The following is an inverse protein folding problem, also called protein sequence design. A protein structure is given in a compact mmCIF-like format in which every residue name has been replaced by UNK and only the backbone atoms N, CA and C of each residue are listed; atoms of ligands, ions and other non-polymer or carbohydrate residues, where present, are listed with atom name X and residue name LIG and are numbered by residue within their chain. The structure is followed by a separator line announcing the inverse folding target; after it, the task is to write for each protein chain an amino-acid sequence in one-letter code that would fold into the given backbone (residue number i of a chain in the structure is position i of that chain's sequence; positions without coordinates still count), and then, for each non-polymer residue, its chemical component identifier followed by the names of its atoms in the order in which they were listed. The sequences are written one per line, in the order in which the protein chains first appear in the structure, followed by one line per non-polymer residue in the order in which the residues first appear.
data_IF_934940332801
#
_entry.id   IF_934940332801
#
_cell.length_a   1.000
_cell.length_b   1.000
_cell.length_c   1.000
_cell.angle_alpha   90.00
_cell.angle_beta   90.00
_cell.angle_gamma   90.00
#
_symmetry.space_group_name_H-M   'P 1'
#
loop_
_entity.id
_entity.type
_entity.pdbx_description
1 polymer ?
#
# COMPACT_ATOMS: atom_id res chain seq x y z
N UNK A 1 36.72 -9.36 -63.71
CA UNK A 1 36.85 -10.51 -62.59
C UNK A 1 37.29 -9.73 -61.42
N UNK A 2 36.08 -9.18 -60.46
CA UNK A 2 36.65 -8.76 -59.39
C UNK A 2 35.18 -9.02 -58.24
N UNK A 3 35.28 -9.43 -57.52
CA UNK A 3 34.17 -9.95 -56.35
C UNK A 3 33.93 -8.38 -55.58
N UNK A 4 33.08 -7.65 -55.40
CA UNK A 4 32.89 -6.96 -54.36
C UNK A 4 32.26 -7.43 -53.01
N UNK A 5 32.88 -7.78 -51.95
CA UNK A 5 32.33 -8.16 -50.79
C UNK A 5 31.20 -6.75 -50.10
N UNK A 6 30.10 -6.72 -50.27
CA UNK A 6 28.98 -6.02 -49.13
C UNK A 6 29.46 -6.48 -47.71
N UNK A 7 29.64 -5.21 -46.95
CA UNK A 7 29.73 -5.92 -45.40
C UNK A 7 28.75 -5.15 -45.28
N UNK A 8 27.90 -5.86 -44.37
CA UNK A 8 26.59 -5.51 -43.70
C UNK A 8 26.94 -5.04 -42.30
N UNK A 9 26.97 -3.47 -42.37
CA UNK A 9 27.33 -2.93 -40.74
C UNK A 9 25.96 -3.31 -40.00
N UNK A 10 25.63 -4.26 -38.87
CA UNK A 10 24.59 -4.40 -38.04
C UNK A 10 25.05 -3.17 -36.75
N UNK A 11 24.25 -2.18 -37.23
CA UNK A 11 23.95 -1.37 -35.89
C UNK A 11 23.37 -1.95 -34.63
N UNK A 12 23.62 -2.55 -33.83
CA UNK A 12 23.37 -2.93 -32.52
C UNK A 12 22.70 -1.50 -32.15
N UNK A 13 21.70 -0.95 -32.01
CA UNK A 13 20.93 -0.01 -31.16
C UNK A 13 21.04 -0.65 -29.62
N UNK A 14 21.57 -0.79 -29.08
CA UNK A 14 21.87 -0.90 -28.12
C UNK A 14 20.98 0.09 -26.71
N UNK A 15 19.84 -0.08 -26.82
CA UNK A 15 19.00 0.26 -25.83
C UNK A 15 19.51 -0.08 -24.15
N UNK A 16 20.02 1.03 -23.84
CA UNK A 16 20.34 0.86 -22.70
C UNK A 16 19.15 0.61 -21.54
N UNK A 17 18.77 -0.25 -21.36
CA UNK A 17 17.51 -0.45 -20.62
C UNK A 17 18.17 -0.14 -19.57
N UNK A 18 18.31 0.94 -18.43
CA UNK A 18 18.73 0.70 -17.37
C UNK A 18 18.02 -0.14 -16.82
N UNK A 19 18.06 -1.51 -15.70
CA UNK A 19 17.45 -2.03 -15.00
C UNK A 19 17.16 -1.31 -14.14
N UNK A 20 15.80 -0.95 -13.85
CA UNK A 20 15.05 -0.88 -13.15
C UNK A 20 15.19 -2.18 -12.15
N UNK A 21 16.01 -1.62 -10.85
CA UNK A 21 16.15 -2.64 -9.86
C UNK A 21 14.95 -3.01 -9.44
N UNK A 22 14.90 -5.12 -9.74
CA UNK A 22 13.25 -5.49 -9.01
C UNK A 22 12.57 -5.70 -7.85
N UNK A 23 13.44 -4.70 -6.94
CA UNK A 23 13.41 -4.40 -5.78
C UNK A 23 12.51 -2.99 -5.09
N UNK A 24 12.33 -1.84 -6.19
CA UNK A 24 12.16 -1.01 -6.15
C UNK A 24 10.39 -0.88 -5.98
N UNK A 25 9.74 -0.28 -4.80
CA UNK A 25 8.21 -0.41 -5.09
C UNK A 25 7.91 1.27 -4.65
N UNK A 26 7.80 2.25 -5.86
CA UNK A 26 7.70 3.25 -6.19
C UNK A 26 6.35 3.78 -6.05
N UNK A 27 5.31 2.61 -6.70
CA UNK A 27 3.67 3.07 -6.41
C UNK A 27 2.88 2.58 -5.38
N UNK A 28 1.74 3.24 -5.16
CA UNK A 28 0.84 2.57 -4.28
C UNK A 28 0.53 1.21 -5.07
N UNK A 29 0.47 0.05 -4.01
CA UNK A 29 0.51 -1.69 -4.63
C UNK A 29 1.66 -2.09 -5.88
N UNK A 30 2.30 -1.48 -5.51
CA UNK A 30 3.88 -1.88 -6.36
C UNK A 30 4.10 -1.90 -7.27
N UNK A 31 3.35 -2.28 -7.96
CA UNK A 31 3.21 -2.18 -9.62
C UNK A 31 1.96 -1.03 -10.37
N UNK A 32 1.80 -0.95 -11.86
CA UNK A 32 1.45 -0.32 -12.41
C UNK A 32 0.08 -0.68 -12.77
N UNK A 33 -0.39 -1.98 -12.48
CA UNK A 33 -1.04 -3.06 -12.21
C UNK A 33 -2.34 -2.68 -11.05
N UNK A 34 -1.36 -2.53 -9.94
CA UNK A 34 -1.74 -2.59 -8.32
C UNK A 34 -1.85 -4.24 -8.21
N UNK A 35 -1.07 -4.88 -8.71
CA UNK A 35 -1.17 -6.40 -8.44
C UNK A 35 -0.86 -6.80 -6.81
N UNK A 36 0.39 -5.93 -6.58
CA UNK A 36 1.03 -5.99 -5.03
C UNK A 36 1.51 -6.76 -5.20
N UNK A 37 2.67 -7.07 -6.04
CA UNK A 37 3.83 -7.97 -6.08
C UNK A 37 4.55 -7.46 -5.81
N UNK A 38 5.74 -8.63 -5.59
CA UNK A 38 7.06 -7.94 -5.05
C UNK A 38 7.78 -9.52 -5.15
N UNK A 39 9.17 -9.21 -5.70
CA UNK A 39 10.17 -10.86 -6.25
C UNK A 39 11.17 -10.88 -5.15
N UNK A 40 10.76 -11.41 -3.77
CA UNK A 40 12.09 -11.85 -2.81
C UNK A 40 11.80 -12.55 -1.85
N UNK A 41 12.61 -13.01 -1.50
CA UNK A 41 12.05 -14.41 0.09
C UNK A 41 11.84 -13.97 1.19
N UNK A 42 11.51 -14.82 2.00
CA UNK A 42 11.33 -15.60 3.07
C UNK A 42 11.64 -16.35 4.04
N UNK A 43 11.47 -16.05 5.22
CA UNK A 43 11.79 -16.32 6.66
C UNK A 43 12.22 -15.35 7.60
N UNK A 44 10.97 -14.35 8.10
CA UNK A 44 10.80 -13.36 9.07
C UNK A 44 10.86 -13.63 10.13
N UNK A 45 12.07 -12.89 10.77
CA UNK A 45 12.97 -12.79 12.14
C UNK A 45 13.19 -11.83 13.15
N UNK A 46 13.29 -10.60 12.29
CA UNK A 46 14.01 -9.87 13.44
C UNK A 46 13.22 -8.32 12.89
N UNK A 47 13.19 -7.39 13.82
CA UNK A 47 13.42 -5.83 13.32
C UNK A 47 14.87 -5.86 13.61
N UNK A 48 14.82 -4.96 12.24
CA UNK A 48 16.02 -3.68 11.97
C UNK A 48 15.82 -2.77 12.63
N UNK A 49 14.70 -1.90 12.52
CA UNK A 49 14.80 -0.59 13.00
C UNK A 49 13.66 0.10 13.37
N UNK A 50 13.16 0.81 13.65
CA UNK A 50 12.03 1.51 13.75
C UNK A 50 12.20 3.27 13.87
N UNK A 51 11.17 3.76 13.54
CA UNK A 51 11.21 5.09 13.25
C UNK A 51 9.82 5.53 14.34
N UNK A 52 9.96 6.68 14.76
CA UNK A 52 8.86 7.34 15.55
C UNK A 52 8.60 8.81 14.40
N UNK A 53 7.21 8.78 13.72
CA UNK A 53 6.73 10.24 13.65
C UNK A 53 5.59 10.97 13.42
N UNK A 54 5.00 11.48 13.22
CA UNK A 54 3.53 11.57 13.59
C UNK A 54 3.03 10.61 13.28
N UNK A 55 1.28 10.60 13.41
CA UNK A 55 0.32 9.17 13.31
C UNK A 55 0.44 8.58 11.73
N UNK A 56 0.66 7.91 11.09
CA UNK A 56 0.86 7.44 10.04
C UNK A 56 -0.49 6.53 9.31
N UNK A 57 -1.00 6.85 8.49
CA UNK A 57 -2.41 6.07 7.38
C UNK A 57 -1.97 5.87 5.96
N UNK A 58 -0.64 6.39 5.46
CA UNK A 58 0.13 6.48 4.56
C UNK A 58 0.73 5.16 3.86
N UNK A 59 0.82 4.43 2.91
CA UNK A 59 1.67 3.50 2.73
C UNK A 59 2.82 3.68 1.95
N UNK A 60 3.92 3.16 2.28
CA UNK A 60 5.19 3.81 2.13
C UNK A 60 5.38 3.85 0.49
N UNK A 61 6.32 5.07 0.01
CA UNK A 61 6.80 4.40 -1.40
C UNK A 61 8.42 3.91 -1.38
N UNK A 62 8.83 3.18 -2.46
CA UNK A 62 10.74 3.31 -1.62
C UNK A 62 11.53 2.99 -3.32
N UNK A 63 12.16 3.92 -3.10
CA UNK A 63 12.79 4.07 -4.07
C UNK A 63 14.46 4.70 -3.96
N UNK A 64 15.26 4.23 -4.55
CA UNK A 64 16.42 4.06 -4.52
C UNK A 64 16.93 3.82 -2.84
N UNK A 65 16.56 2.68 -2.56
CA UNK A 65 16.57 2.62 -0.72
C UNK A 65 16.08 3.69 0.06
N UNK A 66 15.38 4.29 -0.66
CA UNK A 66 14.43 5.59 0.53
C UNK A 66 13.35 5.44 0.40
N UNK A 67 12.55 5.47 1.69
CA UNK A 67 10.89 5.13 1.84
C UNK A 67 10.35 6.70 1.76
N UNK A 68 9.45 7.21 1.52
CA UNK A 68 8.75 8.29 1.40
C UNK A 68 7.10 7.98 2.09
N UNK A 69 6.90 8.28 3.12
CA UNK A 69 6.00 8.41 4.39
C UNK A 69 5.13 9.84 3.80
N UNK A 70 3.98 9.62 3.86
CA UNK A 70 2.73 10.89 4.60
C UNK A 70 2.82 10.48 5.97
N UNK A 71 2.55 11.55 7.20
CA UNK A 71 2.13 11.38 8.12
C UNK A 71 1.19 12.77 8.23
N UNK A 72 0.11 12.30 9.21
CA UNK A 72 -0.99 13.27 10.28
C UNK A 72 -0.03 13.98 10.70
N UNK A 73 1.15 14.55 11.03
CA UNK A 73 1.44 16.19 11.08
C UNK A 73 1.39 16.92 10.19
N UNK A 74 1.18 16.20 9.01
CA UNK A 74 1.19 17.24 8.04
C UNK A 74 2.71 17.24 7.18
N UNK A 75 3.60 15.98 7.43
CA UNK A 75 4.79 15.88 6.57
C UNK A 75 4.96 15.11 5.97
N UNK A 76 5.65 14.62 4.04
CA UNK A 76 6.06 13.98 3.46
C UNK A 76 7.54 13.70 4.44
N UNK A 77 7.75 12.24 5.04
CA UNK A 77 9.06 12.15 5.14
C UNK A 77 9.47 11.32 4.08
N UNK A 78 11.20 11.40 3.69
CA UNK A 78 12.10 10.57 3.15
C UNK A 78 13.12 9.94 4.49
N UNK A 79 12.72 8.56 4.34
CA UNK A 79 13.45 8.18 5.47
C UNK A 79 14.87 6.83 4.51
N UNK A 80 15.15 6.45 4.89
CA UNK A 80 16.65 5.94 4.64
C UNK A 80 16.56 4.75 4.97
N UNK A 81 16.50 3.56 4.34
CA UNK A 81 16.01 2.21 4.42
C UNK A 81 16.96 1.53 5.37
N UNK A 82 18.08 1.87 5.06
CA UNK A 82 19.40 1.04 6.04
C UNK A 82 19.67 1.40 7.47
N UNK A 83 19.38 2.76 7.68
CA UNK A 83 19.71 3.68 8.93
C UNK A 83 18.68 3.79 9.69
N UNK A 84 16.97 3.19 8.83
CA UNK A 84 16.20 4.29 9.35
C UNK A 84 16.01 5.87 9.89
N UNK A 85 16.98 6.67 9.32
CA UNK A 85 17.22 7.84 9.51
C UNK A 85 16.39 8.66 8.49
N UNK A 86 15.54 9.85 8.82
CA UNK A 86 15.13 11.08 8.05
C UNK A 86 16.19 11.35 7.56
N UNK A 87 16.04 11.69 6.01
CA UNK A 87 17.12 11.93 4.83
C UNK A 87 16.38 13.66 4.76
N UNK A 88 15.31 13.57 4.63
CA UNK A 88 14.85 14.96 4.65
C UNK A 88 12.80 14.89 4.85
N UNK A 89 12.45 16.25 5.63
CA UNK A 89 11.14 16.00 5.22
C UNK A 89 10.35 17.41 4.54
N UNK A 90 9.40 17.21 3.99
CA UNK A 90 8.36 18.73 3.60
C UNK A 90 7.32 18.73 4.35
N UNK A 91 6.78 20.27 4.60
CA UNK A 91 5.85 20.37 5.42
C UNK A 91 4.73 20.95 4.26
N UNK A 92 3.69 20.21 4.39
CA UNK A 92 2.57 20.38 4.16
C UNK A 92 1.38 21.23 5.09
N UNK A 93 0.43 21.79 4.31
CA UNK A 93 -1.12 22.65 5.44
C UNK A 93 -1.76 21.55 6.31
N UNK A 94 -1.96 20.38 5.53
CA UNK A 94 -2.54 19.44 6.15
C UNK A 94 -2.27 18.30 6.40
N UNK A 95 -2.47 17.03 7.35
CA UNK A 95 -2.41 15.76 7.01
C UNK A 95 -2.17 15.13 6.11
N UNK A 96 -1.24 13.88 5.57
CA UNK A 96 -1.21 13.45 4.40
C UNK A 96 -1.27 12.14 4.56
N UNK A 97 -2.57 11.61 4.33
CA UNK A 97 -2.66 10.13 4.33
C UNK A 97 -2.76 9.63 2.56
N UNK A 98 -2.79 10.48 2.01
CA UNK A 98 -2.25 9.55 0.24
C UNK A 98 -0.73 9.10 0.74
N UNK A 99 -0.88 7.92 -0.04
CA UNK A 99 0.85 7.26 -0.59
C UNK A 99 1.38 8.10 -1.56
N UNK A 100 2.61 8.09 -1.38
CA UNK A 100 3.65 9.10 -2.42
C UNK A 100 3.31 7.62 -3.39
N UNK A 101 3.77 8.39 -4.91
CA UNK A 101 4.23 7.93 -5.86
C UNK A 101 5.43 8.22 -6.27
N UNK A 102 6.75 7.47 -6.79
CA UNK A 102 7.72 8.17 -7.19
C UNK A 102 8.35 7.79 -8.44
N UNK A 103 8.34 9.02 -10.00
CA UNK A 103 8.66 8.91 -11.12
C UNK A 103 9.56 9.87 -10.81
N UNK A 104 10.37 9.42 -11.96
CA UNK A 104 12.03 9.96 -12.37
C UNK A 104 12.34 10.98 -11.70
N UNK A 105 12.58 10.49 -10.28
CA UNK A 105 13.16 11.78 -9.37
C UNK A 105 12.47 12.71 -8.62
N UNK A 106 10.86 12.38 -8.72
CA UNK A 106 9.87 13.58 -8.32
C UNK A 106 8.94 12.45 -7.70
N UNK A 107 8.68 12.59 -6.22
CA UNK A 107 7.62 12.25 -5.36
C UNK A 107 6.39 13.19 -5.49
N UNK A 108 5.36 12.15 -6.05
CA UNK A 108 3.94 13.02 -5.99
C UNK A 108 3.21 12.14 -5.16
N UNK A 109 2.18 13.66 -3.92
CA UNK A 109 1.51 12.98 -3.03
C UNK A 109 0.55 13.90 -2.59
N UNK A 110 -0.88 13.65 -2.05
CA UNK A 110 -1.96 14.27 -2.14
C UNK A 110 -2.16 14.93 -0.33
N UNK A 111 -2.37 16.06 -0.27
CA UNK A 111 -2.79 16.14 1.12
C UNK A 111 -3.98 16.85 1.41
N UNK A 112 -4.43 17.13 2.52
CA UNK A 112 -6.09 16.93 3.30
C UNK A 112 -5.66 18.96 3.35
N UNK A 113 -4.76 19.72 2.73
CA UNK A 113 -4.94 21.10 2.67
C UNK A 113 -5.51 21.16 0.90
N UNK A 114 -5.43 20.25 0.48
CA UNK A 114 -6.17 20.33 -0.98
C UNK A 114 -5.03 20.27 -2.48
N UNK A 115 -3.57 20.14 -1.90
CA UNK A 115 -2.98 20.23 -3.18
C UNK A 115 -2.56 18.58 -3.49
N UNK A 116 -2.19 18.50 -4.63
CA UNK A 116 -1.05 17.52 -4.69
C UNK A 116 0.31 18.12 -5.23
N UNK A 117 1.26 17.90 -4.61
CA UNK A 117 2.29 18.57 -4.58
C UNK A 117 3.51 17.32 -5.32
N UNK A 118 4.76 18.09 -6.11
CA UNK A 118 5.59 17.68 -6.59
C UNK A 118 6.70 17.94 -5.98
N UNK A 119 7.56 17.26 -5.44
CA UNK A 119 9.11 17.25 -4.79
C UNK A 119 9.92 16.06 -4.74
N UNK A 120 10.98 17.12 -5.66
CA UNK A 120 12.23 16.58 -5.74
C UNK A 120 13.23 15.41 -4.82
N UNK A 121 13.40 14.20 -5.20
CA UNK A 121 13.39 12.97 -4.22
C UNK A 121 14.75 13.52 -3.56
N UNK A 122 15.46 14.31 -3.94
CA UNK A 122 17.04 14.21 -3.49
C UNK A 122 17.14 15.29 -2.13
N UNK A 123 16.13 16.32 -3.01
CA UNK A 123 16.59 17.94 -2.26
C UNK A 123 15.20 18.02 -0.98
N UNK A 124 14.39 17.48 -1.11
CA UNK A 124 13.16 17.80 -0.95
C UNK A 124 12.11 18.99 -0.98
N UNK A 125 12.85 19.62 -2.19
CA UNK A 125 12.23 20.60 -2.72
C UNK A 125 10.92 21.04 -3.25
N UNK A 126 10.11 21.92 -3.47
CA UNK A 126 8.75 21.82 -4.13
C UNK A 126 9.11 21.73 -5.42
N UNK A 127 8.85 21.25 -6.30
CA UNK A 127 8.59 21.35 -8.09
C UNK A 127 7.37 22.18 -8.30
N UNK A 128 6.57 21.60 -7.83
CA UNK A 128 4.99 22.63 -8.31
C UNK A 128 4.12 21.92 -7.11
N UNK A 129 2.95 22.55 -7.05
CA UNK A 129 1.87 22.17 -6.11
C UNK A 129 0.39 22.25 -7.23
N UNK A 130 -0.36 21.63 -7.42
CA UNK A 130 -1.32 21.47 -8.16
C UNK A 130 -2.85 21.57 -6.83
N UNK A 131 -3.87 22.80 -6.86
CA UNK A 131 -5.08 22.75 -6.30
C UNK A 131 -6.59 22.37 -6.70
N UNK A 132 -6.96 21.35 -5.59
CA UNK A 132 -7.90 20.78 -5.87
C UNK A 132 -8.79 21.63 -4.75
N UNK A 133 -10.49 21.41 -5.56
CA UNK A 133 -11.19 22.13 -4.17
C UNK A 133 -11.91 21.66 -2.67
N UNK A 134 -10.73 20.98 -2.66
CA UNK A 134 -11.50 20.43 -0.99
C UNK A 134 -9.84 19.19 -0.94
N UNK A 135 -9.89 18.02 0.01
CA UNK A 135 -8.88 17.40 0.85
C UNK A 135 -8.81 16.01 -0.69
N UNK A 136 -7.45 15.64 -0.41
CA UNK A 136 -6.99 14.26 -1.41
C UNK A 136 -6.98 14.01 -0.26
N UNK A 137 -7.26 12.14 -0.40
CA UNK A 137 -6.76 11.32 0.50
C UNK A 137 -6.68 10.00 -0.69
N UNK A 138 -7.03 10.13 -1.67
CA UNK A 138 -6.70 9.78 -2.93
C UNK A 138 -4.54 9.32 -3.57
N UNK A 139 -4.12 8.20 -3.40
CA UNK A 139 -2.89 8.13 -3.84
C UNK A 139 -2.77 8.60 -5.73
N UNK A 140 -2.02 9.24 -5.89
CA UNK A 140 -1.62 9.65 -6.79
C UNK A 140 -1.20 8.59 -7.67
N UNK A 141 -1.18 8.23 -9.16
CA UNK A 141 -1.10 7.57 -10.06
C UNK A 141 -0.51 8.09 -11.30
N UNK A 142 0.25 7.68 -12.12
CA UNK A 142 1.21 8.19 -12.66
C UNK A 142 1.05 7.32 -14.29
N UNK A 143 0.83 8.17 -15.48
CA UNK A 143 0.90 7.26 -16.99
C UNK A 143 1.51 8.24 -17.40
N UNK A 144 2.81 7.95 -18.14
CA UNK A 144 3.05 8.88 -19.43
C UNK A 144 3.63 10.03 -18.20
N UNK A 145 2.94 11.32 -19.28
CA UNK A 145 3.45 12.62 -18.70
C UNK A 145 2.14 13.15 -17.81
N UNK A 146 0.98 12.04 -17.14
CA UNK A 146 -0.12 12.86 -16.58
C UNK A 146 -0.05 12.12 -14.82
N UNK A 147 -0.50 13.14 -14.31
CA UNK A 147 -0.45 12.58 -12.69
C UNK A 147 -1.72 12.61 -12.60
N UNK A 148 -2.58 11.38 -12.26
CA UNK A 148 -3.86 11.49 -11.65
C UNK A 148 -4.74 11.22 -10.29
N UNK A 149 -4.87 11.96 -10.17
CA UNK A 149 -5.80 11.88 -8.39
C UNK A 149 -7.39 12.50 -8.36
N UNK A 150 -7.75 11.39 -7.39
CA UNK A 150 -9.10 11.77 -7.21
C UNK A 150 -9.15 13.10 -5.87
N UNK A 151 -10.29 13.58 -5.63
CA UNK A 151 -10.43 14.49 -4.26
C UNK A 151 -11.94 14.57 -3.80
N UNK A 152 -11.88 15.05 -2.55
CA UNK A 152 -13.12 15.28 -1.82
C UNK A 152 -13.99 16.16 -2.87
N UNK A 153 -13.40 17.22 -3.48
CA UNK A 153 -14.41 17.57 -4.24
C UNK A 153 -15.44 17.26 -5.09
N UNK A 154 -15.53 16.09 -5.16
CA UNK A 154 -16.39 15.42 -6.05
C UNK A 154 -15.72 14.98 -7.49
N UNK A 155 -14.39 15.32 -7.53
CA UNK A 155 -13.56 15.29 -9.10
C UNK A 155 -12.42 14.09 -9.09
N UNK A 156 -11.88 14.14 -10.13
CA UNK A 156 -10.93 13.39 -10.63
C UNK A 156 -9.91 14.32 -11.61
N UNK A 157 -8.66 14.22 -11.35
CA UNK A 157 -7.96 15.37 -12.04
C UNK A 157 -7.34 15.11 -12.21
N UNK A 158 -6.49 15.20 -14.13
CA UNK A 158 -5.56 14.65 -14.77
C UNK A 158 -4.56 15.96 -15.00
N UNK A 159 -3.21 15.92 -14.05
CA UNK A 159 -2.71 17.17 -13.89
C UNK A 159 -1.56 16.88 -14.93
N UNK A 160 -0.13 17.57 -15.48
CA UNK A 160 0.56 17.54 -15.76
C UNK A 160 1.79 17.21 -15.01
N UNK A 161 2.36 16.07 -15.47
CA UNK A 161 3.97 15.74 -14.56
C UNK A 161 4.80 16.93 -14.20
N UNK A 162 4.97 17.47 -15.39
CA UNK A 162 6.25 17.85 -15.42
C UNK A 162 5.87 19.66 -14.71
N UNK A 163 4.91 20.30 -15.15
CA UNK A 163 4.60 21.58 -14.46
C UNK A 163 3.43 21.82 -13.56
N UNK A 164 2.27 20.42 -13.54
CA UNK A 164 1.48 20.68 -12.35
C UNK A 164 0.27 21.32 -13.51
N UNK A 165 0.25 21.58 -14.66
CA UNK A 165 -0.66 22.57 -15.41
C UNK A 165 -2.13 21.03 -15.45
N UNK A 166 -3.41 21.50 -15.26
CA UNK A 166 -4.89 21.09 -15.39
C UNK A 166 -4.58 20.15 -16.91
N UNK A 167 -4.75 19.17 -17.45
CA UNK A 167 -5.02 18.59 -18.64
C UNK A 167 -6.64 18.55 -18.82
N UNK A 168 -7.26 17.65 -17.61
CA UNK A 168 -8.79 17.43 -17.74
C UNK A 168 -9.01 17.37 -16.18
N UNK A 169 -10.78 17.47 -16.08
CA UNK A 169 -11.26 16.73 -14.92
C UNK A 169 -12.43 16.03 -15.05
N UNK A 170 -12.95 15.24 -14.06
CA UNK A 170 -14.50 14.53 -14.40
C UNK A 170 -14.76 14.79 -13.17
N UNK A 171 -16.22 15.08 -13.52
CA UNK A 171 -16.57 14.93 -12.08
C UNK A 171 -17.94 13.74 -12.17
N UNK A 172 -17.70 13.46 -10.38
CA UNK A 172 -18.29 11.84 -10.57
C UNK A 172 -19.76 12.22 -9.62
N UNK A 173 -20.26 13.37 -8.70
CA UNK A 173 -20.72 13.78 -7.79
C UNK A 173 -21.04 13.40 -7.12
N UNK A 174 -19.79 12.76 -6.02
CA UNK A 174 -19.42 12.53 -4.56
C UNK A 174 -18.03 12.44 -4.48
N UNK A 175 -17.24 12.76 -3.33
CA UNK A 175 -15.77 12.54 -3.20
C UNK A 175 -15.25 10.70 -3.50
N UNK A 176 -14.29 11.33 -3.99
CA UNK A 176 -13.19 10.25 -4.69
C UNK A 176 -12.16 10.14 -3.79
N UNK A 177 -12.14 9.35 -3.27
CA UNK A 177 -10.96 8.82 -2.33
C UNK A 177 -9.70 7.43 -2.67
N UNK A 178 -10.73 6.87 -3.55
CA UNK A 178 -10.03 5.40 -4.47
C UNK A 178 -8.72 5.96 -5.00
N UNK A 179 -8.02 5.25 -5.07
CA UNK A 179 -6.56 6.03 -5.98
C UNK A 179 -7.01 5.43 -7.54
N UNK A 180 -7.05 6.13 -8.64
CA UNK A 180 -6.75 6.09 -9.64
C UNK A 180 -5.68 5.06 -10.00
N UNK A 181 -6.41 4.39 -10.86
CA UNK A 181 -5.58 2.63 -11.71
C UNK A 181 -5.70 3.29 -13.56
N UNK A 182 -4.42 4.12 -13.72
CA UNK A 182 -3.91 4.08 -15.42
C UNK A 182 -3.62 2.82 -15.83
N UNK A 183 -4.87 2.07 -16.95
CA UNK A 183 -4.05 0.57 -17.81
C UNK A 183 -4.79 1.01 -19.28
N UNK A 184 -3.87 0.26 -20.42
CA UNK A 184 -4.55 0.35 -21.49
C UNK A 184 -4.92 1.81 -22.09
N UNK A 185 -4.47 3.07 -21.62
CA UNK A 185 -5.63 4.10 -21.98
C UNK A 185 -6.86 4.61 -21.28
N UNK A 186 -6.99 3.63 -20.47
CA UNK A 186 -8.35 3.84 -19.33
C UNK A 186 -7.94 3.93 -18.02
N UNK A 187 -8.28 4.90 -17.35
CA UNK A 187 -8.54 5.48 -16.15
C UNK A 187 -9.51 4.75 -15.29
N UNK A 188 -9.50 4.01 -14.80
CA UNK A 188 -9.96 3.32 -13.61
C UNK A 188 -10.32 4.21 -11.95
N UNK A 189 -11.36 4.31 -11.74
CA UNK A 189 -11.77 4.67 -10.20
C UNK A 189 -13.10 4.19 -9.22
N UNK A 190 -12.60 4.51 -8.04
CA UNK A 190 -14.01 4.35 -7.59
C UNK A 190 -14.31 5.48 -6.98
N UNK A 191 -15.89 5.92 -6.37
CA UNK A 191 -16.61 6.79 -6.03
C UNK A 191 -17.43 6.35 -4.99
N UNK A 192 -17.11 7.85 -4.22
CA UNK A 192 -18.51 7.21 -2.84
C UNK A 192 -19.88 7.48 -3.38
N UNK A 193 -20.18 7.84 -4.84
CA UNK A 193 -21.53 7.66 -4.75
C UNK A 193 -21.97 5.91 -5.77
N UNK A 194 -20.90 4.95 -5.29
CA UNK A 194 -21.20 3.81 -5.41
C UNK A 194 -20.73 3.42 -7.04
N UNK A 195 -20.29 4.07 -7.55
CA UNK A 195 -19.68 4.28 -9.09
C UNK A 195 -18.26 3.58 -9.04
N UNK A 196 -18.12 2.51 -9.84
CA UNK A 196 -17.02 2.60 -10.48
C UNK A 196 -16.76 3.37 -11.91
N UNK A 197 -16.24 3.90 -12.49
CA UNK A 197 -15.47 4.64 -13.69
C UNK A 197 -14.37 4.08 -14.04
N UNK A 198 -14.91 3.88 -15.85
CA UNK A 198 -13.59 3.65 -16.62
C UNK A 198 -13.84 5.16 -17.34
N UNK A 199 -12.77 5.67 -17.47
CA UNK A 199 -12.50 7.04 -18.29
C UNK A 199 -11.33 7.11 -19.09
N UNK A 200 -11.46 7.77 -20.69
CA UNK A 200 -10.44 7.60 -21.05
C UNK A 200 -9.31 8.44 -20.83
N UNK A 201 -7.91 8.03 -20.52
CA UNK A 201 -6.56 8.68 -20.50
C UNK A 201 -6.39 10.05 -20.74
N UNK A 202 -6.96 10.15 -21.97
CA UNK A 202 -6.74 11.28 -22.59
C UNK A 202 -7.37 12.78 -22.49
N UNK A 203 -8.53 12.27 -22.23
CA UNK A 203 -9.60 13.58 -22.43
C UNK A 203 -10.37 13.41 -21.03
N UNK A 204 -10.86 12.29 -20.18
CA UNK A 204 -10.86 12.10 -19.17
C UNK A 204 -12.87 11.98 -19.70
N UNK A 205 -13.08 11.66 -21.16
CA UNK A 205 -14.12 11.22 -21.23
C UNK A 205 -14.79 9.82 -20.34
N UNK A 206 -15.92 9.60 -20.06
CA UNK A 206 -16.56 8.53 -19.65
C UNK A 206 -16.69 7.51 -20.44
N UNK A 207 -16.15 6.15 -20.43
CA UNK A 207 -16.31 4.99 -21.10
C UNK A 207 -17.23 4.02 -21.21
N UNK A 208 -17.30 3.82 -19.75
CA UNK A 208 -18.60 2.70 -18.87
C UNK A 208 -18.70 3.16 -17.37
N UNK A 209 -19.43 3.06 -16.81
CA UNK A 209 -19.49 2.95 -15.13
C UNK A 209 -20.39 2.27 -14.87
N UNK A 210 -19.89 1.01 -13.77
CA UNK A 210 -20.67 -0.09 -13.05
C UNK A 210 -21.28 1.16 -11.67
N UNK A 211 -22.06 0.35 -11.23
CA UNK A 211 -22.86 0.94 -9.83
C UNK A 211 -23.10 0.06 -8.84
N UNK A 212 -22.53 0.00 -7.76
CA UNK A 212 -22.67 -1.21 -6.95
C UNK A 212 -24.20 -0.68 -5.58
N UNK A 213 -23.73 -1.04 -4.37
CA UNK A 213 -24.87 -1.09 -3.41
C UNK A 213 -24.79 -0.06 -2.39
N UNK A 214 -23.38 0.70 -2.87
CA UNK A 214 -22.82 1.65 -1.56
C UNK A 214 -21.64 2.24 -2.61
N UNK A 215 -20.60 3.08 -1.31
CA UNK A 215 -19.77 3.84 -1.97
C UNK A 215 -18.71 2.68 -2.17
N UNK A 216 -17.29 3.31 -2.80
CA UNK A 216 -16.10 2.60 -3.57
C UNK A 216 -15.11 3.67 -3.08
N UNK A 217 -14.70 2.69 -1.85
CA UNK A 217 -13.33 3.68 -1.28
C UNK A 217 -12.24 2.52 -1.86
N UNK A 218 -12.18 1.31 -1.84
CA UNK A 218 -10.82 0.44 -2.60
C UNK A 218 -10.41 0.81 -3.80
N UNK A 219 -9.14 0.96 -4.32
CA UNK A 219 -9.07 1.19 -5.16
C UNK A 219 -8.99 0.25 -6.49
N UNK A 220 -9.10 0.32 -7.54
CA UNK A 220 -9.15 -0.80 -8.53
C UNK A 220 -7.80 -1.52 -8.64
N UNK A 221 -7.78 -2.71 -9.06
CA UNK A 221 -7.02 -3.61 -9.37
C UNK A 221 -7.07 -4.06 -10.74
N UNK A 222 -6.41 -4.49 -11.66
CA UNK A 222 -6.76 -5.21 -13.19
C UNK A 222 -5.88 -6.41 -13.34
N UNK A 223 -6.27 -7.32 -13.72
CA UNK A 223 -5.63 -8.35 -14.46
C UNK A 223 -6.26 -9.14 -15.80
N UNK A 224 -5.74 -9.78 -16.53
CA UNK A 224 -6.38 -10.14 -17.96
C UNK A 224 -7.67 -9.59 -18.35
N UNK A 225 -7.96 -8.15 -18.80
CA UNK A 225 -9.00 -7.70 -18.65
C UNK A 225 -10.40 -7.66 -17.49
N UNK A 226 -9.70 -7.47 -16.80
CA UNK A 226 -11.10 -7.96 -15.59
C UNK A 226 -10.26 -6.71 -14.61
N UNK A 227 -11.39 -5.68 -13.84
CA UNK A 227 -10.96 -4.87 -12.92
C UNK A 227 -11.82 -5.38 -11.49
N UNK A 228 -11.17 -5.17 -10.73
CA UNK A 228 -11.33 -6.38 -9.10
C UNK A 228 -11.59 -4.94 -8.17
N UNK A 229 -12.31 -4.92 -7.80
CA UNK A 229 -12.79 -3.54 -6.59
C UNK A 229 -13.48 -3.89 -5.28
N UNK A 230 -13.23 -3.72 -4.14
CA UNK A 230 -14.44 -3.49 -3.01
C UNK A 230 -15.16 -2.36 -3.14
N UNK A 231 -16.19 -2.64 -2.15
CA UNK A 231 -17.68 -2.04 -2.08
C UNK A 231 -17.96 -2.13 -0.56
N UNK A 232 -18.41 -0.79 -0.34
CA UNK A 232 -18.95 -0.64 1.19
C UNK A 232 -20.44 -1.40 1.51
N UNK A 233 -20.78 -1.88 0.15
CA UNK A 233 -21.86 -2.68 0.32
C UNK A 233 -21.53 -4.45 0.51
N UNK A 234 -20.41 -4.24 0.94
CA UNK A 234 -19.53 -5.87 1.67
C UNK A 234 -19.12 -6.85 0.21
N UNK A 235 -19.26 -6.83 -0.60
CA UNK A 235 -18.98 -6.96 -1.94
C UNK A 235 -17.34 -6.82 -2.50
N UNK A 236 -16.72 -7.80 -2.86
CA UNK A 236 -15.87 -7.79 -4.44
C UNK A 236 -16.22 -7.62 -5.44
N UNK A 237 -16.17 -7.07 -6.48
CA UNK A 237 -16.62 -6.96 -7.76
C UNK A 237 -15.60 -7.36 -8.80
N UNK A 238 -15.60 -8.21 -9.64
CA UNK A 238 -14.75 -8.54 -10.97
C UNK A 238 -15.70 -7.87 -11.97
N UNK A 239 -15.03 -6.64 -12.58
CA UNK A 239 -15.91 -5.97 -14.03
C UNK A 239 -15.18 -6.31 -15.31
N UNK A 240 -15.79 -6.42 -16.32
CA UNK A 240 -15.50 -6.40 -17.83
C UNK A 240 -14.28 -5.33 -18.10
N UNK A 241 -13.02 -5.39 -18.61
CA UNK A 241 -12.75 -3.84 -18.96
C UNK A 241 -13.01 -3.23 -20.37
N UNK A 242 -13.88 -3.99 -20.80
CA UNK A 242 -14.66 -3.67 -22.08
C UNK A 242 -15.98 -2.74 -21.76
N UNK A 243 -16.70 -2.78 -20.76
CA UNK A 243 -18.00 -2.91 -20.75
C UNK A 243 -18.71 -2.27 -18.96
N UNK A 244 -17.68 -2.37 -18.46
CA UNK A 244 -18.01 -2.62 -16.67
C UNK A 244 -19.43 -3.74 -16.22
N UNK A 245 -19.35 -4.61 -17.50
CA UNK A 245 -20.63 -5.77 -16.66
C UNK A 245 -19.76 -6.34 -16.14
N UNK A 246 -20.78 -7.01 -14.98
CA UNK A 246 -20.05 -7.82 -13.72
C UNK A 246 -19.54 -9.07 -14.55
N UNK A 247 -18.41 -10.11 -14.04
CA UNK A 247 -18.46 -11.16 -14.53
C UNK A 247 -18.81 -11.96 -13.19
N UNK A 248 -18.14 -11.55 -11.93
CA UNK A 248 -18.78 -12.14 -10.79
C UNK A 248 -18.27 -11.20 -9.88
N UNK A 249 -19.20 -11.51 -8.50
CA UNK A 249 -19.41 -10.65 -7.35
C UNK A 249 -19.36 -11.53 -6.28
N UNK A 250 -18.61 -11.56 -5.28
CA UNK A 250 -18.57 -12.57 -3.58
C UNK A 250 -18.75 -11.32 -2.68
N UNK A 251 -19.47 -12.04 -1.93
CA UNK A 251 -19.99 -11.63 -0.68
C UNK A 251 -18.77 -11.53 0.44
N UNK A 252 -18.44 -10.69 0.82
CA UNK A 252 -17.44 -10.76 1.96
C UNK A 252 -18.01 -10.32 3.70
N UNK A 253 -19.03 -9.85 3.28
CA UNK A 253 -19.84 -10.07 4.69
C UNK A 253 -20.06 -8.33 5.59
N UNK A 254 -18.90 -7.80 5.38
CA UNK A 254 -19.12 -6.21 5.81
C UNK A 254 -18.43 -5.64 5.00
N UNK A 255 -18.41 -4.00 5.18
CA UNK A 255 -18.12 -3.25 4.10
C UNK A 255 -16.26 -3.45 3.90
N UNK A 256 -15.47 -3.02 2.45
CA UNK A 256 -14.54 -3.27 1.91
C UNK A 256 -13.77 -1.91 1.90
N UNK A 257 -12.61 -2.04 2.79
CA UNK A 257 -11.52 -0.75 2.62
C UNK A 257 -10.42 -0.69 1.93
N UNK A 258 -10.39 -2.72 1.94
CA UNK A 258 -9.02 -2.71 1.56
C UNK A 258 -9.27 -3.25 -0.05
N UNK A 259 -7.91 -2.56 -0.76
CA UNK A 259 -7.71 -2.93 -2.28
C UNK A 259 -7.57 -4.55 -2.89
N UNK A 260 -8.05 -4.80 -3.61
CA UNK A 260 -7.41 -5.96 -4.24
C UNK A 260 -5.87 -5.97 -4.69
N UNK A 261 -5.49 -6.98 -4.02
CA UNK A 261 -3.96 -7.36 -4.40
C UNK A 261 -4.46 -8.69 -5.72
N UNK A 262 -3.81 -8.82 -6.66
CA UNK A 262 -3.90 -10.04 -7.83
C UNK A 262 -2.45 -10.90 -7.93
N UNK A 263 -2.43 -12.13 -7.74
CA UNK A 263 -1.10 -12.99 -7.99
C UNK A 263 -1.68 -13.77 -9.42
N UNK A 264 -0.88 -12.76 -10.31
CA UNK A 264 -0.91 -13.39 -11.70
C UNK A 264 -0.55 -14.90 -12.04
N UNK A 265 0.16 -15.52 -11.45
CA UNK A 265 0.53 -16.80 -11.85
C UNK A 265 -0.29 -18.12 -11.30
N UNK A 266 -1.28 -17.68 -10.18
CA UNK A 266 -2.00 -18.03 -9.35
C UNK A 266 -3.46 -17.99 -9.66
N UNK A 267 -3.63 -17.31 -10.08
CA UNK A 267 -4.80 -16.83 -10.73
C UNK A 267 -5.89 -16.20 -9.20
N UNK A 268 -5.48 -15.62 -8.34
CA UNK A 268 -5.89 -15.42 -6.75
C UNK A 268 -6.03 -13.54 -6.72
N UNK A 269 -6.88 -13.46 -6.22
CA UNK A 269 -7.20 -12.27 -6.05
C UNK A 269 -7.17 -11.81 -4.40
N UNK A 270 -7.08 -11.50 -3.41
CA UNK A 270 -6.51 -10.90 -2.02
C UNK A 270 -7.04 -10.32 -1.65
N UNK A 271 -8.11 -9.96 -0.76
CA UNK A 271 -8.82 -8.55 -0.15
C UNK A 271 -9.15 -8.84 1.38
N UNK A 272 -8.77 -7.79 1.79
CA UNK A 272 -9.32 -7.53 3.61
C UNK A 272 -11.05 -6.84 3.67
N UNK A 273 -11.51 -7.62 4.66
CA UNK A 273 -12.65 -6.88 4.59
C UNK A 273 -12.98 -6.06 6.46
N UNK A 274 -13.63 -5.01 6.81
CA UNK A 274 -13.99 -4.83 8.00
C UNK A 274 -14.68 -6.21 8.96
N UNK A 275 -15.03 -7.12 8.93
CA UNK A 275 -15.42 -8.32 9.15
C UNK A 275 -14.58 -9.31 10.01
N UNK A 276 -12.64 -8.80 9.21
CA UNK A 276 -11.85 -9.32 9.80
C UNK A 276 -11.05 -9.97 9.34
N UNK A 277 -11.50 -10.50 7.96
CA UNK A 277 -11.05 -11.63 7.59
C UNK A 277 -10.26 -11.27 6.11
N UNK A 278 -9.37 -11.84 5.82
CA UNK A 278 -8.34 -11.67 4.40
C UNK A 278 -8.87 -13.07 3.66
N UNK A 279 -9.69 -12.82 2.18
CA UNK A 279 -9.87 -13.64 2.18
C UNK A 279 -9.19 -13.73 0.17
N UNK A 280 -8.72 -15.13 0.00
CA UNK A 280 -8.69 -15.11 -1.57
C UNK A 280 -9.45 -16.02 -2.05
N UNK A 281 -9.55 -15.38 -3.25
CA UNK A 281 -10.71 -16.08 -4.93
C UNK A 281 -10.09 -16.03 -5.57
N UNK A 282 -10.45 -16.90 -6.83
CA UNK A 282 -10.21 -17.52 -8.01
C UNK A 282 -10.74 -16.17 -8.97
N UNK A 283 -9.21 -15.78 -9.35
CA UNK A 283 -9.82 -14.30 -10.37
C UNK A 283 -11.26 -14.29 -11.65
N UNK A 284 -11.19 -15.79 -12.03
CA UNK A 284 -12.01 -15.69 -13.26
C UNK A 284 -13.34 -16.46 -12.18
N UNK A 285 -13.63 -16.49 -11.66
CA UNK A 285 -15.04 -17.57 -10.99
C UNK A 285 -15.08 -16.79 -10.33
N UNK A 286 -14.60 -16.16 -8.97
CA UNK A 286 -14.85 -15.28 -7.67
C UNK A 286 -14.89 -16.56 -6.53
N UNK A 287 -14.67 -17.84 -7.18
CA UNK A 287 -14.80 -19.15 -5.95
C UNK A 287 -13.96 -18.83 -4.73
N UNK A 288 -14.29 -18.96 -3.70
CA UNK A 288 -13.48 -19.05 -2.22
C UNK A 288 -12.18 -19.90 -2.31
N UNK A 289 -11.08 -19.63 -2.38
CA UNK A 289 -9.76 -20.17 -2.37
C UNK A 289 -9.88 -20.76 -0.77
N UNK A 290 -9.70 -19.94 -0.05
CA UNK A 290 -9.35 -19.88 1.61
C UNK A 290 -9.75 -18.69 2.09
N UNK A 291 -9.91 -18.16 3.33
CA UNK A 291 -10.11 -17.16 4.38
C UNK A 291 -9.61 -17.46 5.79
N UNK A 292 -8.97 -16.22 6.83
CA UNK A 292 -7.73 -16.13 7.03
C UNK A 292 -9.16 -14.94 8.55
N UNK A 293 -8.83 -15.39 9.31
CA UNK A 293 -9.59 -14.26 10.08
C UNK A 293 -8.45 -13.56 11.25
N UNK A 294 -8.64 -12.47 11.14
CA UNK A 294 -7.67 -11.58 12.11
C UNK A 294 -8.61 -11.20 13.37
N UNK A 295 -8.13 -10.77 14.57
CA UNK A 295 -8.77 -9.97 15.69
C UNK A 295 -9.85 -8.89 15.37
N UNK A 296 -9.07 -7.93 14.30
CA UNK A 296 -10.25 -7.06 13.86
C UNK A 296 -10.04 -6.39 12.19
N UNK A 297 -10.89 -4.95 11.95
CA UNK A 297 -10.86 -5.55 10.28
C UNK A 297 -9.88 -5.04 9.55
N UNK A 298 -9.81 -5.43 8.57
CA UNK A 298 -8.61 -5.77 7.32
C UNK A 298 -8.81 -4.30 6.59
N UNK A 299 -8.14 -3.35 6.74
CA UNK A 299 -8.20 -2.25 5.94
C UNK A 299 -6.99 -2.08 4.74
N UNK A 300 -5.56 -2.59 5.24
CA UNK A 300 -4.43 -2.49 4.50
C UNK A 300 -5.00 -3.94 3.17
N UNK A 301 -3.83 -3.30 2.32
CA UNK A 301 -4.18 -4.17 0.93
C UNK A 301 -3.26 -4.70 1.07
N UNK A 302 -2.96 -6.18 0.33
CA UNK A 302 -2.12 -7.28 1.51
C UNK A 302 -0.90 -6.98 -0.32
N UNK A 303 0.34 -7.34 0.61
CA UNK A 303 1.23 -7.57 0.03
C UNK A 303 1.76 -8.73 -0.80
N UNK A 304 2.03 -8.89 -1.87
CA UNK A 304 2.21 -10.37 -2.62
C UNK A 304 3.64 -10.20 -2.47
N UNK A 305 4.50 -11.56 -2.23
CA UNK A 305 5.73 -11.45 -2.09
C UNK A 305 6.28 -13.56 -2.16
N UNK A 306 7.18 -13.77 -3.06
CA UNK A 306 6.86 -15.41 -3.25
C UNK A 306 5.43 -16.11 -3.31
N UNK A 307 5.34 -17.07 -1.96
CA UNK A 307 4.66 -17.93 -1.17
C UNK A 307 3.44 -17.09 -0.43
N UNK A 308 4.14 -15.84 0.10
CA UNK A 308 3.54 -15.35 0.79
C UNK A 308 2.30 -14.00 0.79
N UNK A 309 1.77 -13.57 1.82
CA UNK A 309 1.33 -12.03 1.36
C UNK A 309 1.50 -11.73 2.88
N UNK A 310 1.78 -10.58 2.89
CA UNK A 310 1.73 -9.46 3.81
C UNK A 310 0.78 -8.57 4.21
N UNK A 311 -0.06 -8.55 5.50
CA UNK A 311 -1.54 -8.15 5.53
C UNK A 311 -1.48 -7.25 7.12
N UNK A 312 -1.94 -6.04 7.13
CA UNK A 312 -1.90 -4.92 8.02
C UNK A 312 -3.28 -5.54 8.85
N UNK A 313 -3.63 -5.58 9.83
CA UNK A 313 -5.11 -5.48 10.99
C UNK A 313 -4.95 -4.50 11.75
N UNK A 314 -6.50 -3.80 11.89
CA UNK A 314 -6.92 -2.69 13.07
C UNK A 314 -6.52 -3.32 14.80
N UNK A 315 -6.24 -4.47 14.93
CA UNK A 315 -5.66 -5.27 15.84
C UNK A 315 -4.16 -5.15 16.26
N UNK A 316 -3.53 -4.19 15.30
CA UNK A 316 -2.54 -3.56 15.46
C UNK A 316 -1.16 -5.03 15.35
N UNK A 317 -1.43 -6.18 14.92
CA UNK A 317 -0.98 -7.13 13.85
C UNK A 317 -0.36 -6.91 12.56
N UNK A 318 1.10 -7.03 12.40
CA UNK A 318 1.07 -7.57 10.75
C UNK A 318 1.41 -8.60 10.46
N UNK A 319 0.35 -9.41 9.75
CA UNK A 319 0.53 -11.04 9.32
C UNK A 319 1.05 -11.43 8.37
N UNK A 320 1.95 -12.50 8.49
CA UNK A 320 2.40 -13.10 7.29
C UNK A 320 1.71 -14.73 7.25
N UNK A 321 1.08 -14.53 6.02
CA UNK A 321 0.09 -15.95 5.62
C UNK A 321 0.98 -16.26 3.91
N UNK A 322 0.82 -18.09 4.27
CA UNK A 322 1.08 -18.49 3.04
C UNK A 322 -0.06 -18.06 1.79
N UNK A 323 0.13 -17.44 0.51
CA UNK A 323 -0.79 -17.45 -0.55
C UNK A 323 -1.43 -18.04 -1.00
N UNK A 324 -0.88 -19.71 -0.72
CA UNK A 324 -1.84 -20.98 -1.34
C UNK A 324 -2.52 -21.16 -0.44
N UNK A 325 -2.68 -21.43 1.08
CA UNK A 325 -3.66 -22.17 1.74
C UNK A 325 -4.15 -20.89 2.94
N UNK A 326 -3.85 -20.12 2.96
CA UNK A 326 -4.37 -19.08 4.21
C UNK A 326 -3.62 -19.08 5.40
N UNK A 327 -2.51 -20.25 5.11
CA UNK A 327 -2.15 -20.31 6.60
C UNK A 327 -1.14 -19.14 7.82
N UNK A 328 -1.34 -19.06 8.66
CA UNK A 328 -0.34 -17.76 9.45
C UNK A 328 0.86 -18.80 9.38
N UNK A 329 2.02 -18.00 9.00
CA UNK A 329 3.36 -18.32 8.85
C UNK A 329 3.96 -17.45 9.78
N UNK A 330 3.67 -16.55 9.97
CA UNK A 330 4.57 -15.23 10.81
C UNK A 330 3.60 -13.98 11.55
N UNK A 331 3.31 -13.57 12.02
CA UNK A 331 2.81 -12.61 12.45
C UNK A 331 3.51 -11.61 13.74
N UNK A 332 3.48 -10.45 13.86
CA UNK A 332 4.09 -9.28 14.33
C UNK A 332 3.22 -7.82 15.16
N UNK A 333 3.41 -8.43 15.98
CA UNK A 333 2.11 -7.43 16.99
C UNK A 333 3.18 -6.28 17.75
N UNK A 334 3.30 -4.95 17.16
CA UNK A 334 4.77 -4.07 18.01
C UNK A 334 4.23 -3.53 19.50
N UNK A 335 3.05 -3.60 19.87
CA UNK A 335 2.60 -3.48 21.10
C UNK A 335 2.33 -4.40 22.09
N UNK A 336 1.86 -4.18 23.60
CA UNK A 336 1.83 -4.81 24.12
C UNK A 336 0.28 -4.87 23.98
N UNK A 337 -1.05 -6.09 24.27
CA UNK A 337 -2.30 -6.20 24.25
C UNK A 337 -3.25 -5.24 24.39
N UNK A 338 -2.65 -4.18 25.63
CA UNK A 338 -3.65 -2.74 25.60
C UNK A 338 -3.27 -1.74 25.29
N UNK A 339 -2.23 -1.52 24.49
CA UNK A 339 -1.78 -0.59 23.75
C UNK A 339 -1.57 -1.09 22.13
N UNK A 340 -2.02 -1.38 21.60
CA UNK A 340 -2.01 -2.18 19.81
C UNK A 340 -2.79 -0.90 19.34
N UNK A 341 -1.48 -0.40 18.40
CA UNK A 341 -2.46 0.39 17.55
C UNK A 341 -2.85 0.21 15.97
N UNK A 342 -3.66 0.50 15.09
CA UNK A 342 -3.93 -0.40 14.01
C UNK A 342 -2.79 -0.18 12.81
N UNK A 343 -2.01 -1.11 12.07
CA UNK A 343 -1.73 -1.60 10.78
C UNK A 343 -2.88 -1.19 10.17
N UNK A 344 -2.86 -0.33 9.85
CA UNK A 344 -3.61 0.12 8.98
C UNK A 344 -3.47 0.84 7.29
N UNK A 345 -1.92 1.45 7.70
CA UNK A 345 -1.17 1.19 5.94
C UNK A 345 -0.95 0.07 5.40
N UNK A 346 -0.55 -0.16 3.99
CA UNK A 346 -0.39 -1.40 3.48
C UNK A 346 0.95 -1.83 3.64
N UNK A 347 1.49 -2.90 4.06
CA UNK A 347 2.82 -2.95 3.64
C UNK A 347 3.55 -3.22 2.53
N UNK A 348 5.19 -2.89 2.51
CA UNK A 348 5.75 -2.79 0.86
C UNK A 348 6.95 -3.95 1.68
N UNK A 349 6.89 -4.64 0.43
CA UNK A 349 8.32 -5.64 0.43
C UNK A 349 9.24 -4.85 -0.49
N UNK A 350 10.54 -4.75 0.16
CA UNK A 350 11.77 -4.35 -0.73
C UNK A 350 13.13 -5.30 -0.42
N UNK A 351 13.54 -5.93 -1.24
CA UNK A 351 14.68 -7.18 -0.79
C UNK A 351 13.90 -7.76 0.11
N UNK A 352 14.69 -8.01 1.43
CA UNK A 352 14.11 -9.00 2.47
C UNK A 352 13.66 -8.55 3.12
N UNK A 353 12.71 -7.35 3.29
CA UNK A 353 12.70 -6.69 4.50
C UNK A 353 11.03 -6.45 4.11
N UNK A 354 10.05 -6.31 5.41
CA UNK A 354 9.02 -6.05 5.16
C UNK A 354 8.61 -4.61 6.05
N UNK A 355 8.03 -3.66 5.14
CA UNK A 355 8.25 -2.32 5.78
C UNK A 355 6.49 -1.88 5.91
N UNK A 356 5.96 -1.68 7.14
CA UNK A 356 4.79 -1.58 7.44
C UNK A 356 4.93 0.05 8.71
N UNK A 357 3.70 0.60 8.79
CA UNK A 357 3.53 1.46 9.91
C UNK A 357 2.20 0.90 10.27
N UNK A 358 2.37 1.99 11.79
CA UNK A 358 1.25 2.18 12.42
C UNK A 358 0.61 3.69 13.21
N UNK A 359 -0.77 3.66 13.20
CA UNK A 359 -1.69 4.81 13.19
C UNK A 359 -0.50 5.72 14.92
N UNK A 360 -0.32 4.89 14.82
CA UNK A 360 0.24 6.16 16.26
C UNK A 360 1.81 6.48 15.80
N UNK A 361 2.01 6.00 14.53
CA UNK A 361 3.53 6.73 13.83
C UNK A 361 4.79 6.37 14.33
N UNK A 362 4.47 5.23 14.16
CA UNK A 362 5.71 4.35 13.95
C UNK A 362 5.81 3.50 12.73
N UNK A 363 6.89 3.37 12.27
CA UNK A 363 7.43 2.85 11.46
C UNK A 363 8.44 1.50 11.70
N UNK A 364 8.33 0.16 11.09
CA UNK A 364 9.11 -0.36 11.11
C UNK A 364 9.57 -1.39 10.09
N UNK A 365 10.61 -2.11 9.74
CA UNK A 365 11.41 -2.61 9.07
C UNK A 365 11.95 -3.86 9.85
N UNK A 366 11.32 -5.19 9.27
CA UNK A 366 11.45 -6.63 9.86
C UNK A 366 11.85 -7.34 8.67
N UNK A 367 13.18 -7.95 8.73
CA UNK A 367 13.53 -8.58 7.49
C UNK A 367 13.91 -9.95 8.22
N UNK A 368 13.74 -10.86 7.01
CA UNK A 368 13.75 -12.46 6.58
C UNK A 368 15.09 -13.55 7.17
N UNK A 369 16.20 -12.70 8.04
CA UNK A 369 17.09 -13.47 8.00
C UNK A 369 17.12 -13.24 9.48
N UNK A 370 17.04 -14.23 10.15
CA UNK A 370 17.30 -15.37 11.01
C UNK A 370 15.98 -15.43 12.21
N UNK A 371 15.82 -17.10 12.40
CA UNK A 371 15.71 -17.30 13.65
C UNK A 371 16.02 -17.52 14.58
N UNK A 372 15.88 -16.19 15.54
CA UNK A 372 16.03 -15.83 17.13
C UNK A 372 14.70 -16.56 17.52
N UNK A 373 15.05 -17.88 18.12
CA UNK A 373 13.56 -18.14 18.84
C UNK A 373 13.14 -17.29 19.72
N UNK A 374 11.97 -17.54 20.34
CA UNK A 374 11.04 -16.76 20.91
C UNK A 374 12.52 -15.66 22.26
N UNK A 375 12.35 -14.40 21.51
CA UNK A 375 13.32 -13.54 22.30
C UNK A 375 13.19 -13.27 23.53
N UNK A 376 13.61 -14.12 24.47
CA UNK A 376 14.36 -13.40 25.91
C UNK A 376 13.26 -12.14 26.74
N UNK A 377 12.51 -11.11 25.53
CA UNK A 377 11.80 -9.76 26.04
C UNK A 377 10.93 -10.56 27.68
N UNK A 378 10.10 -11.65 26.72
CA UNK A 378 9.00 -12.05 27.93
C UNK A 378 10.12 -12.75 29.17
N UNK A 379 11.34 -13.86 28.73
CA UNK A 379 12.16 -13.93 30.11
C UNK A 379 12.33 -12.64 30.65
N UNK A 380 13.08 -11.76 30.14
CA UNK A 380 13.59 -10.48 31.02
C UNK A 380 11.82 -9.78 32.08
N UNK A 381 10.94 -10.12 31.06
CA UNK A 381 9.93 -9.66 32.14
C UNK A 381 9.37 -10.56 33.11
N UNK A 382 9.46 -12.08 32.94
CA UNK A 382 9.02 -13.47 33.92
C UNK A 382 10.05 -12.82 34.85
N UNK A 383 11.37 -13.15 34.77
CA UNK A 383 12.36 -12.43 35.46
C UNK A 383 12.64 -11.31 36.24
N UNK A 384 11.89 -10.51 35.69
CA UNK A 384 11.89 -8.85 36.38
C UNK A 384 10.94 -9.45 37.38
N UNK A 385 9.46 -9.87 37.15
CA UNK A 385 8.30 -9.98 37.99
C UNK A 385 8.68 -11.15 39.03
N UNK A 386 9.20 -12.33 38.73
CA UNK A 386 10.10 -12.90 39.88
C UNK A 386 10.70 -12.80 40.58
N UNK A 387 11.62 -11.42 40.28
CA UNK A 387 12.50 -11.26 40.81
C UNK A 387 12.09 -10.20 42.00
N UNK A 388 11.05 -9.10 41.88
CA UNK A 388 10.29 -8.46 42.57
C UNK A 388 9.55 -9.09 43.45
N UNK A 389 8.87 -10.46 43.27
CA UNK A 389 7.64 -11.28 43.68
C UNK A 389 8.54 -12.01 45.54
N UNK A 390 9.93 -12.57 44.87
CA UNK A 390 11.33 -12.96 45.08
C UNK A 390 11.08 -12.05 46.41
N UNK A 391 11.83 -10.63 45.91
CA UNK A 391 12.07 -9.66 46.55
C UNK A 391 11.01 -8.96 47.99
N UNK A 392 9.63 -9.12 47.83
CA UNK A 392 8.77 -8.98 48.86
C UNK A 392 8.39 -10.22 49.95
N UNK A 393 8.82 -11.54 49.18
CA UNK A 393 8.51 -12.16 49.90
C UNK A 393 9.70 -12.57 51.07
N UNK A 394 10.89 -12.70 50.76
CA UNK A 394 11.87 -12.02 51.60
C UNK A 394 11.61 -10.69 52.80
N UNK A 395 11.32 -9.90 51.81
CA UNK A 395 10.80 -8.63 53.11
C UNK A 395 9.80 -8.45 53.46
N UNK A 396 8.68 -9.35 53.52
CA UNK A 396 7.72 -9.72 54.35
C UNK A 396 8.45 -10.90 55.90
N UNK A 397 8.99 -12.08 55.46
CA UNK A 397 9.71 -13.03 56.20
C UNK A 397 10.83 -12.12 57.36
N UNK A 398 11.85 -10.91 56.92
CA UNK A 398 12.66 -10.49 57.87
C UNK A 398 11.42 -9.41 58.71
N UNK A 399 10.43 -9.03 58.09
CA UNK A 399 9.51 -8.03 59.40
C UNK A 399 8.78 -9.09 60.17
N UNK A 400 8.24 -10.51 59.91
CA UNK A 400 7.68 -11.84 60.70
C UNK A 400 8.47 -12.13 61.85
N UNK A 401 10.05 -12.31 61.21
CA UNK A 401 10.93 -12.69 62.27
C UNK A 401 11.47 -12.07 62.99
N UNK A 402 10.93 -10.54 63.76
CA UNK A 402 11.34 -9.42 64.41
C UNK A 402 10.47 -9.16 65.50
N UNK A 403 8.95 -9.86 65.52
CA UNK A 403 8.19 -10.54 66.79
C UNK A 403 8.75 -11.39 67.60
#
# INVERSE_FOLDING_TARGET
MMRKGLIAALIILGMILSPVSAADWPVFHGDEQHTGYAKEPSDFSAKTWYLSIGGIKSSPAIFNKVAYIGSLDGRLYAVNLETGSVVWSYKTEGAIVSSPVVVNGTVFVGSWDGYLYAIDTDTGDLEWKFKTGNRIESSPAVSGDTVYIGSDDCRVYAVDRDDGSKKWEFYTGNAVKSSPLPVNGTLYVGSFNGKVYALSESDGNEVWSYTSGDAIRSSPAFWNGTVYVGSDDGNIYALSESDGNVIWKYSLGDRVYSSPSVDTEENSVFIGCNDGNITSLDTRTGALKWSFHTGAPVRSTPALFENMIAVGSDDGTLYILNKYSGREEWSYSPGYYLFSSPVSSSPVVYGKTVYFATENGYIYALDSKKKEGPTSVFAYYIIAVVLVIAGAVIGLRKVAGRR
#
